data_IF_008122357530
#
_entry.id   IF_008122357530
#
_cell.length_a   1.000
_cell.length_b   1.000
_cell.length_c   1.000
_cell.angle_alpha   90.00
_cell.angle_beta   90.00
_cell.angle_gamma   90.00
#
_symmetry.space_group_name_H-M   'P 1'
#
loop_
_entity.id
_entity.type
_entity.pdbx_description
1 polymer ?
#
# COMPACT_ATOMS: atom_id res chain seq x y z
N UNK A 1 12.72 -5.42 17.25
CA UNK A 1 12.16 -5.57 17.17
C UNK A 1 11.25 -4.56 15.69
N UNK A 2 11.50 -4.42 14.24
CA UNK A 2 11.45 -3.30 13.74
C UNK A 2 10.49 -3.99 12.83
N UNK A 3 9.38 -3.80 12.74
CA UNK A 3 8.05 -4.51 11.89
C UNK A 3 7.59 -3.08 11.16
N UNK A 4 7.34 -3.53 9.93
CA UNK A 4 7.09 -2.38 9.13
C UNK A 4 5.20 -2.54 8.28
N UNK A 5 4.51 -1.85 8.43
CA UNK A 5 3.62 -1.93 7.37
C UNK A 5 3.22 -0.89 6.40
N UNK A 6 3.20 -1.32 4.95
CA UNK A 6 2.71 -0.36 4.15
C UNK A 6 1.24 -0.61 3.54
N UNK A 7 1.03 0.13 3.32
CA UNK A 7 -0.70 0.21 2.84
C UNK A 7 -0.48 1.41 1.37
N UNK A 8 -1.07 0.37 0.44
CA UNK A 8 -0.95 1.92 -0.87
C UNK A 8 -2.42 1.41 -1.64
N UNK A 9 -2.99 2.17 -2.84
CA UNK A 9 -4.01 1.99 -3.35
C UNK A 9 -3.27 2.12 -4.61
N UNK A 10 -3.64 0.72 -5.61
CA UNK A 10 -2.91 0.46 -6.83
C UNK A 10 -3.98 0.41 -8.06
N UNK A 11 -4.12 1.29 -9.15
CA UNK A 11 -5.43 0.90 -10.19
C UNK A 11 -4.80 -0.34 -11.08
N UNK A 12 -6.03 -0.70 -11.17
CA UNK A 12 -5.50 -2.45 -12.23
C UNK A 12 -5.85 -1.77 -13.47
N UNK A 13 -5.41 -2.83 -14.44
CA UNK A 13 -5.66 -2.96 -16.07
C UNK A 13 -7.13 -2.66 -16.50
N UNK A 14 -8.04 -3.49 -15.50
CA UNK A 14 -9.58 -3.07 -15.65
C UNK A 14 -10.35 -2.20 -15.48
N UNK A 15 -9.47 -0.97 -14.54
CA UNK A 15 -10.51 0.14 -14.44
C UNK A 15 -10.75 0.04 -12.48
N UNK A 16 -10.48 -1.05 -12.22
CA UNK A 16 -10.98 -1.16 -10.77
C UNK A 16 -9.92 -0.68 -9.77
N UNK A 17 -10.18 -0.57 -8.36
CA UNK A 17 -8.97 -0.33 -7.59
C UNK A 17 -8.64 -1.39 -6.51
N UNK A 18 -7.03 -1.97 -6.51
CA UNK A 18 -6.61 -2.36 -5.68
C UNK A 18 -6.09 -1.88 -4.11
N UNK A 19 -6.56 -2.58 -3.02
CA UNK A 19 -5.66 -2.12 -2.32
C UNK A 19 -4.66 -3.53 -1.74
N UNK A 20 -3.19 -2.70 -2.01
CA UNK A 20 -1.79 -3.24 -1.91
C UNK A 20 -1.36 -3.18 -0.16
N UNK A 21 -1.28 -4.40 0.39
CA UNK A 21 -0.77 -4.37 2.01
C UNK A 21 0.57 -5.46 1.91
N UNK A 22 1.74 -4.73 2.61
CA UNK A 22 3.11 -5.15 3.05
C UNK A 22 2.74 -5.17 4.10
N UNK A 23 3.83 -6.13 4.72
CA UNK A 23 3.92 -6.49 6.47
C UNK A 23 5.26 -7.40 6.02
N UNK A 24 6.22 -7.42 7.10
CA UNK A 24 6.60 -7.92 7.55
C UNK A 24 8.03 -7.31 8.75
N UNK A 25 9.14 -8.08 8.78
CA UNK A 25 10.26 -7.55 10.18
C UNK A 25 10.65 -6.65 9.12
N UNK A 26 11.73 -5.61 9.80
CA UNK A 26 12.86 -5.53 8.86
C UNK A 26 14.23 -6.27 8.66
N UNK A 27 14.33 -6.22 7.19
CA UNK A 27 15.39 -7.00 6.86
C UNK A 27 14.78 -8.38 5.96
N UNK A 28 13.69 -8.86 6.52
CA UNK A 28 12.99 -9.60 5.34
C UNK A 28 12.19 -9.24 4.26
N UNK A 29 11.98 -10.48 3.44
CA UNK A 29 11.00 -10.61 2.15
C UNK A 29 9.91 -9.47 2.54
N UNK A 30 8.84 -10.05 4.06
CA UNK A 30 7.41 -9.51 4.23
C UNK A 30 6.55 -10.68 3.19
N UNK A 31 5.57 -10.21 3.44
CA UNK A 31 4.32 -11.13 3.02
C UNK A 31 3.63 -9.50 2.40
N UNK A 32 2.86 -9.81 1.07
CA UNK A 32 2.06 -9.48 0.71
C UNK A 32 0.30 -9.56 0.47
N UNK A 33 -0.34 -9.09 0.62
CA UNK A 33 -1.37 -8.76 0.09
C UNK A 33 -2.39 -7.85 -0.44
N UNK A 34 -3.12 -8.46 -1.83
CA UNK A 34 -4.04 -7.63 -2.56
C UNK A 34 -5.25 -7.80 -2.49
N UNK A 35 -6.21 -6.91 -2.11
CA UNK A 35 -7.50 -6.86 -2.37
C UNK A 35 -8.12 -6.21 -3.31
N UNK A 36 -8.49 -6.61 -4.34
CA UNK A 36 -9.45 -5.90 -5.41
C UNK A 36 -11.04 -5.05 -5.20
N UNK A 37 -11.42 -4.13 -5.48
CA UNK A 37 -12.31 -3.51 -5.22
C UNK A 37 -12.78 -2.92 -6.33
N UNK A 38 -14.16 -3.36 -7.16
CA UNK A 38 -14.76 -2.70 -8.66
C UNK A 38 -15.24 -1.56 -8.43
N UNK A 39 -14.80 -0.36 -6.87
CA UNK A 39 -14.99 0.82 -6.67
C UNK A 39 -14.25 1.19 -6.21
N UNK A 40 -13.98 2.14 -6.17
CA UNK A 40 -12.50 3.30 -5.95
C UNK A 40 -12.99 4.14 -4.81
N UNK A 41 -14.10 4.41 -4.48
CA UNK A 41 -15.17 4.43 -3.19
C UNK A 41 -14.44 3.63 -2.22
N UNK A 42 -15.15 2.48 -2.63
CA UNK A 42 -15.07 1.01 -1.49
C UNK A 42 -13.35 1.18 -1.48
N UNK A 43 -12.68 0.89 -2.04
CA UNK A 43 -11.42 0.66 -1.91
C UNK A 43 -10.29 2.08 -0.97
N UNK A 44 -10.91 3.27 -0.99
CA UNK A 44 -10.17 4.32 -0.22
C UNK A 44 -11.20 4.41 0.91
N UNK A 45 -12.53 3.65 1.34
CA UNK A 45 -13.35 3.72 2.66
C UNK A 45 -12.59 2.89 3.02
N UNK A 46 -11.83 1.53 2.69
CA UNK A 46 -11.67 0.21 2.98
C UNK A 46 -9.95 0.67 3.64
N UNK A 47 -9.41 1.68 3.05
CA UNK A 47 -7.80 1.96 3.30
C UNK A 47 -7.85 2.86 4.08
N UNK A 48 -8.89 3.88 4.53
CA UNK A 48 -8.69 4.72 5.35
C UNK A 48 -9.05 4.54 7.16
N UNK A 49 -10.41 3.45 6.63
CA UNK A 49 -10.49 2.55 7.78
C UNK A 49 -9.24 1.61 8.35
N UNK A 50 -9.04 0.84 7.31
CA UNK A 50 -6.69 0.22 7.44
C UNK A 50 -6.01 1.12 8.04
N UNK A 51 -5.80 2.32 7.58
CA UNK A 51 -4.97 3.17 8.24
C UNK A 51 -4.98 3.99 9.92
N UNK A 52 -6.43 3.91 10.13
CA UNK A 52 -7.25 4.13 10.96
C UNK A 52 -7.12 3.40 12.18
N UNK A 53 -7.15 1.75 11.91
CA UNK A 53 -6.79 0.92 12.85
C UNK A 53 -5.39 0.54 13.21
N UNK A 54 -4.49 0.74 11.95
CA UNK A 54 -2.86 0.24 12.29
C UNK A 54 -2.40 2.25 13.21
N UNK A 55 -2.90 2.98 12.72
CA UNK A 55 -2.60 4.23 14.01
C UNK A 55 -3.02 3.57 15.20
N UNK A 56 -4.14 3.24 15.58
CA UNK A 56 -4.32 3.09 16.82
C UNK A 56 -3.69 2.09 17.42
N UNK A 57 -3.13 1.45 16.80
CA UNK A 57 -2.08 0.40 16.70
C UNK A 57 -0.65 0.79 17.06
N UNK A 58 -0.62 1.90 17.08
CA UNK A 58 0.56 3.23 17.48
C UNK A 58 1.52 2.87 15.96
N UNK A 59 1.32 2.44 14.72
CA UNK A 59 1.99 2.48 13.41
C UNK A 59 2.22 3.94 13.16
N UNK A 60 3.37 4.80 12.76
CA UNK A 60 3.47 6.06 12.29
C UNK A 60 4.10 5.66 11.07
N UNK A 61 3.03 6.88 9.90
CA UNK A 61 4.06 6.99 8.56
C UNK A 61 5.41 7.22 8.89
N UNK A 62 6.43 6.82 7.94
CA UNK A 62 7.91 6.41 7.94
C UNK A 62 8.41 7.98 7.30
N UNK A 63 8.78 8.48 7.87
CA UNK A 63 9.61 10.02 7.23
C UNK A 63 10.16 9.40 6.00
N UNK A 64 10.51 8.17 5.48
CA UNK A 64 10.86 7.99 4.05
C UNK A 64 9.52 7.64 2.63
N UNK A 65 8.61 7.14 3.10
CA UNK A 65 6.98 6.30 2.65
C UNK A 65 7.31 7.53 1.15
N UNK A 66 7.01 8.80 0.86
CA UNK A 66 7.08 9.67 -0.12
C UNK A 66 7.89 9.15 -0.76
N UNK A 67 8.94 8.81 -0.33
CA UNK A 67 10.31 9.19 -1.50
C UNK A 67 9.95 8.21 -2.37
N UNK A 68 9.80 7.12 -1.60
CA UNK A 68 9.66 4.94 -2.45
C UNK A 68 8.53 5.78 -3.44
N UNK A 69 7.05 6.15 -3.01
CA UNK A 69 6.25 6.15 -4.24
C UNK A 69 6.27 6.74 -5.21
N UNK A 70 7.49 7.12 -5.62
CA UNK A 70 7.51 8.50 -6.70
C UNK A 70 8.24 6.99 -7.50
N UNK A 71 8.98 6.75 -7.46
CA UNK A 71 9.76 5.57 -7.94
C UNK A 71 9.56 4.47 -8.19
N UNK A 72 8.28 4.21 -7.47
CA UNK A 72 6.91 2.80 -8.74
C UNK A 72 6.46 3.37 -9.93
N UNK A 73 6.12 4.55 -9.61
CA UNK A 73 5.55 5.30 -10.86
C UNK A 73 6.18 5.36 -12.51
N UNK A 74 7.54 5.57 -12.30
CA UNK A 74 8.43 5.04 -13.55
C UNK A 74 8.93 4.71 -14.19
N UNK A 75 8.98 3.27 -13.63
CA UNK A 75 9.62 1.78 -14.35
C UNK A 75 8.26 1.25 -14.96
N UNK A 76 7.10 1.88 -15.18
CA UNK A 76 5.52 0.70 -16.05
C UNK A 76 5.84 1.97 -17.52
N UNK A 77 6.49 2.97 -17.71
CA UNK A 77 6.49 3.70 -19.25
C UNK A 77 8.04 3.04 -20.06
N UNK A 78 9.01 2.60 -19.08
CA UNK A 78 10.01 2.25 -20.10
C UNK A 78 10.03 0.87 -21.45
N UNK A 79 8.28 0.18 -21.46
CA UNK A 79 8.31 -1.41 -21.53
C UNK A 79 7.92 -1.26 -22.81
N UNK A 80 7.54 0.01 -23.81
CA UNK A 80 7.02 -0.59 -25.08
C UNK A 80 8.45 0.20 -25.99
#
# INVERSE_FOLDING_TARGET
MARFYEISLEPTLFGETSLVRIWGRLGTRGQQRMDVFSSEKRAVEAFLELLRQKRAKGYRPGRDTFALATSRLTQSEEAS
#
